data_IF_759669627179
#
_entry.id   IF_759669627179
#
_cell.length_a   1.000
_cell.length_b   1.000
_cell.length_c   1.000
_cell.angle_alpha   90.00
_cell.angle_beta   90.00
_cell.angle_gamma   90.00
#
_symmetry.space_group_name_H-M   'P 1'
#
loop_
_entity.id
_entity.type
_entity.pdbx_description
1 polymer ?
#
# COMPACT_ATOMS: atom_id res chain seq x y z
N UNK A 1 5.10 -6.93 -2.73
CA UNK A 1 5.05 -6.11 -3.47
C UNK A 1 4.42 -4.81 -2.52
N UNK A 2 4.90 -3.23 -2.64
CA UNK A 2 4.74 -2.63 -1.52
C UNK A 2 4.39 -1.11 -3.13
N UNK A 3 2.95 -0.09 -2.52
CA UNK A 3 2.36 0.63 -3.71
C UNK A 3 2.18 1.72 -2.24
N UNK A 4 2.74 2.70 -2.93
CA UNK A 4 3.21 4.07 -1.90
C UNK A 4 2.86 4.91 -2.91
N UNK A 5 1.31 5.40 -2.57
CA UNK A 5 0.34 6.32 -2.86
C UNK A 5 0.56 7.82 -2.07
N UNK A 6 1.42 8.67 -3.17
CA UNK A 6 1.26 9.86 -2.88
C UNK A 6 0.36 11.26 -3.67
N UNK A 7 -0.61 11.61 -2.72
CA UNK A 7 -1.81 12.78 -3.81
C UNK A 7 -0.97 13.99 -3.66
N UNK A 8 -1.41 14.66 -4.89
CA UNK A 8 -0.71 16.05 -5.45
C UNK A 8 -2.01 16.53 -5.15
N UNK A 9 -2.01 17.99 -4.91
CA UNK A 9 -2.72 19.01 -5.33
C UNK A 9 -2.35 19.66 -5.94
N UNK A 10 -1.68 20.32 -6.86
CA UNK A 10 -0.92 20.76 -8.04
C UNK A 10 -1.05 20.20 -9.30
N UNK A 11 -1.18 18.52 -9.55
CA UNK A 11 -1.22 18.03 -10.50
C UNK A 11 -1.54 16.27 -10.38
N UNK A 12 -1.05 15.94 -10.97
CA UNK A 12 -1.50 13.90 -11.16
C UNK A 12 -0.92 13.39 -9.80
N UNK A 13 -1.60 13.05 -9.11
CA UNK A 13 -0.88 12.00 -7.62
C UNK A 13 0.37 10.75 -8.07
N UNK A 14 0.81 10.21 -7.14
CA UNK A 14 1.89 10.25 -7.64
C UNK A 14 1.92 8.38 -6.91
N UNK A 15 2.60 7.41 -7.75
CA UNK A 15 2.25 5.98 -7.19
C UNK A 15 3.44 5.61 -7.56
N UNK A 16 4.21 5.42 -6.18
CA UNK A 16 5.65 4.49 -6.34
C UNK A 16 4.98 2.90 -6.19
N UNK A 17 5.85 1.93 -6.92
CA UNK A 17 5.45 0.60 -6.84
C UNK A 17 6.70 -0.04 -6.36
N UNK A 18 6.95 -0.73 -5.37
CA UNK A 18 8.46 -1.22 -5.05
C UNK A 18 8.01 -3.01 -5.29
N UNK A 19 8.72 -3.30 -5.85
CA UNK A 19 8.67 -4.99 -5.85
C UNK A 19 10.11 -5.29 -5.79
N UNK A 20 10.15 -5.87 -4.39
CA UNK A 20 11.34 -6.11 -2.95
C UNK A 20 11.92 -6.89 -3.76
N UNK A 21 11.43 -7.68 -4.30
CA UNK A 21 12.26 -9.68 -4.98
C UNK A 21 13.37 -8.54 -5.99
N UNK A 22 12.55 -7.91 -6.79
CA UNK A 22 13.41 -7.44 -8.14
C UNK A 22 14.43 -6.15 -7.65
N UNK A 23 14.23 -5.97 -6.45
CA UNK A 23 15.44 -4.66 -5.84
C UNK A 23 16.91 -5.40 -6.08
N UNK A 24 17.58 -5.02 -6.33
CA UNK A 24 18.86 -5.30 -6.65
C UNK A 24 20.15 -4.79 -5.64
N UNK A 25 19.51 -3.25 -5.17
CA UNK A 25 20.20 -3.13 -3.52
C UNK A 25 19.90 -3.29 -2.47
N UNK A 26 20.39 -4.28 -1.78
CA UNK A 26 19.92 -4.66 -0.59
C UNK A 26 21.24 -3.93 0.37
N UNK A 27 21.52 -2.54 0.24
CA UNK A 27 22.76 -1.74 1.02
C UNK A 27 21.78 -1.54 2.26
N UNK A 28 20.35 -2.18 2.83
CA UNK A 28 19.86 -1.95 4.01
C UNK A 28 18.86 -1.13 3.41
N UNK A 29 17.43 -1.79 4.05
CA UNK A 29 16.73 -0.47 4.29
C UNK A 29 16.08 0.50 5.31
N UNK A 30 16.87 1.47 5.26
CA UNK A 30 17.58 2.46 6.52
C UNK A 30 16.79 2.81 5.90
N UNK A 31 15.58 4.23 6.37
CA UNK A 31 15.03 5.30 6.17
C UNK A 31 15.59 6.24 4.79
N UNK A 32 16.66 6.01 4.92
CA UNK A 32 17.71 7.69 4.16
C UNK A 32 17.84 6.63 2.87
N UNK A 33 17.87 5.58 2.68
CA UNK A 33 18.28 5.10 1.48
C UNK A 33 16.62 4.78 0.85
N UNK A 34 15.36 4.19 1.76
CA UNK A 34 14.31 4.26 1.04
C UNK A 34 13.78 5.79 0.60
N UNK A 35 14.13 6.82 1.64
CA UNK A 35 13.83 8.27 1.01
C UNK A 35 14.68 8.99 -0.02
N UNK A 36 15.94 7.94 -0.25
CA UNK A 36 16.03 8.59 -1.66
C UNK A 36 15.78 8.03 -3.23
N UNK A 37 15.47 6.47 -3.11
CA UNK A 37 14.51 6.08 -3.94
C UNK A 37 13.16 6.65 -4.26
N UNK A 38 12.67 7.04 -3.38
CA UNK A 38 11.19 7.97 -3.46
C UNK A 38 11.36 9.38 -4.10
N UNK A 39 12.71 9.69 -3.83
CA UNK A 39 13.29 11.29 -4.34
C UNK A 39 13.51 10.85 -5.70
N UNK A 40 14.17 9.67 -6.23
CA UNK A 40 14.45 9.68 -7.48
C UNK A 40 13.25 9.34 -8.00
N UNK A 41 12.31 8.39 -7.49
CA UNK A 41 10.82 8.65 -7.98
C UNK A 41 10.31 8.94 -8.67
N UNK A 42 10.27 10.35 -7.75
CA UNK A 42 9.12 11.94 -7.85
C UNK A 42 10.22 12.70 -8.75
N UNK A 43 11.69 12.90 -9.28
CA UNK A 43 12.42 12.96 -9.85
C UNK A 43 12.12 12.71 -11.29
N UNK A 44 12.11 11.22 -11.10
CA UNK A 44 11.56 10.71 -13.03
C UNK A 44 9.98 11.22 -13.06
N UNK A 45 9.21 11.49 -11.99
CA UNK A 45 7.87 11.50 -12.65
C UNK A 45 7.94 12.53 -12.64
N UNK A 46 8.69 13.88 -13.36
CA UNK A 46 8.13 15.64 -13.62
C UNK A 46 7.76 15.61 -15.28
N UNK A 47 6.44 15.72 -14.94
CA UNK A 47 6.27 15.78 -16.20
C UNK A 47 5.27 14.99 -17.26
N UNK A 48 5.23 14.16 -16.13
CA UNK A 48 4.19 12.68 -16.80
C UNK A 48 2.83 13.07 -16.52
N UNK A 49 1.95 12.76 -17.78
CA UNK A 49 0.54 12.93 -18.00
C UNK A 49 -0.07 11.88 -16.82
N UNK A 50 -1.90 11.98 -17.59
CA UNK A 50 -2.49 11.20 -16.97
C UNK A 50 -2.26 9.93 -17.31
N UNK A 51 -2.22 8.65 -16.32
CA UNK A 51 -2.13 7.48 -16.43
C UNK A 51 -0.84 6.78 -16.99
N UNK A 52 0.48 7.26 -16.89
CA UNK A 52 1.58 7.05 -17.66
C UNK A 52 2.17 6.13 -16.38
N UNK A 53 3.15 5.35 -16.98
CA UNK A 53 3.89 4.67 -16.48
C UNK A 53 5.81 5.04 -16.29
N UNK A 54 6.49 5.01 -15.57
CA UNK A 54 7.51 5.25 -16.08
C UNK A 54 8.61 4.09 -15.08
N UNK A 55 9.68 3.55 -15.24
CA UNK A 55 10.98 2.69 -14.79
C UNK A 55 11.78 3.68 -14.52
N UNK A 56 12.15 3.16 -12.81
CA UNK A 56 12.78 4.83 -12.52
C UNK A 56 13.71 3.88 -11.75
N UNK A 57 14.01 2.42 -11.26
CA UNK A 57 15.55 1.40 -11.32
C UNK A 57 14.67 0.22 -11.44
N UNK A 58 16.18 -0.90 -10.78
CA UNK A 58 15.25 -2.19 -11.14
C UNK A 58 14.24 -2.73 -9.66
N UNK A 59 13.24 -2.89 -9.94
CA UNK A 59 12.10 -3.27 -9.09
C UNK A 59 11.35 -1.84 -8.59
N UNK A 60 11.53 -0.87 -8.78
CA UNK A 60 11.23 0.48 -8.83
C UNK A 60 10.11 1.22 -9.70
N UNK A 61 9.01 1.34 -9.89
CA UNK A 61 8.33 2.12 -10.82
C UNK A 61 7.52 3.36 -10.21
N UNK A 62 7.28 3.99 -11.27
CA UNK A 62 6.66 5.65 -10.97
C UNK A 62 5.20 5.77 -11.76
N UNK A 63 3.86 5.77 -11.24
CA UNK A 63 3.07 5.95 -12.38
C UNK A 63 2.10 7.17 -11.64
N UNK A 64 1.32 7.77 -12.68
CA UNK A 64 0.50 8.54 -12.30
C UNK A 64 -0.98 7.98 -12.31
N UNK A 65 -1.59 7.53 -11.25
CA UNK A 65 -2.64 7.12 -10.83
C UNK A 65 -3.06 7.16 -9.82
N UNK A 66 -4.64 7.03 -9.84
CA UNK A 66 -5.51 8.11 -8.68
C UNK A 66 -5.47 6.84 -7.42
N UNK A 67 -5.44 7.08 -6.57
CA UNK A 67 -5.60 5.93 -5.27
C UNK A 67 -6.44 5.10 -5.77
N UNK A 68 -8.23 5.38 -6.35
CA UNK A 68 -9.13 5.05 -6.68
C UNK A 68 -9.34 3.77 -7.51
N UNK A 69 -8.38 4.55 -8.60
CA UNK A 69 -8.02 3.23 -9.68
C UNK A 69 -7.07 2.43 -9.50
N UNK A 70 -6.13 3.02 -8.90
CA UNK A 70 -5.45 2.15 -8.32
C UNK A 70 -6.30 0.81 -7.54
N UNK A 71 -6.99 1.40 -6.60
CA UNK A 71 -7.46 0.12 -5.54
C UNK A 71 -8.78 -0.92 -6.80
N UNK A 72 -9.41 -0.09 -8.21
CA UNK A 72 -10.02 -0.76 -8.48
C UNK A 72 -9.44 -1.94 -9.32
N UNK A 73 -8.33 -1.60 -9.89
CA UNK A 73 -6.71 -2.54 -10.57
C UNK A 73 -6.61 -3.71 -9.81
N UNK A 74 -5.86 -3.55 -8.45
CA UNK A 74 -6.32 -4.49 -7.22
C UNK A 74 -7.10 -5.41 -6.48
N UNK A 75 -8.57 -5.05 -6.93
CA UNK A 75 -9.42 -5.34 -6.25
C UNK A 75 -9.66 -6.87 -7.17
N UNK A 76 -9.51 -6.55 -8.34
CA UNK A 76 -9.60 -7.46 -9.49
C UNK A 76 -9.46 -9.28 -9.57
N UNK A 77 -8.16 -9.27 -8.28
CA UNK A 77 -7.70 -10.32 -8.53
C UNK A 77 -6.58 -10.50 -6.23
N UNK A 78 -7.48 -9.43 -5.95
CA UNK A 78 -6.67 -9.02 -4.91
C UNK A 78 -7.81 -9.39 -3.67
N UNK A 79 -7.64 -9.80 -2.53
CA UNK A 79 -8.77 -9.40 -1.51
C UNK A 79 -8.40 -8.25 -0.63
N UNK A 80 -9.18 -6.97 -0.45
CA UNK A 80 -8.74 -6.11 -0.15
C UNK A 80 -9.33 -5.70 1.43
N UNK A 81 -8.73 -5.01 2.43
CA UNK A 81 -8.50 -5.23 3.93
C UNK A 81 -8.06 -4.04 4.14
N UNK A 82 -8.96 -3.33 4.78
CA UNK A 82 -8.60 -1.62 5.58
C UNK A 82 -8.28 -2.13 6.89
N UNK A 83 -7.24 -0.96 7.56
CA UNK A 83 -7.10 -1.40 9.40
C UNK A 83 -8.47 -0.29 9.69
N UNK A 84 -9.11 -0.98 10.39
CA UNK A 84 -10.06 0.06 11.68
C UNK A 84 -10.22 -0.88 12.78
N UNK A 85 -10.48 0.15 13.89
CA UNK A 85 -10.39 -0.51 14.94
C UNK A 85 -11.75 -1.39 15.31
N UNK A 86 -13.15 -1.15 14.74
CA UNK A 86 -13.96 -1.80 14.55
C UNK A 86 -14.21 -3.25 13.61
N UNK A 87 -13.27 -3.01 13.45
CA UNK A 87 -12.80 -4.55 12.33
C UNK A 87 -12.66 -5.55 12.91
N UNK A 88 -12.93 -7.15 11.78
CA UNK A 88 -12.54 -8.36 12.81
C UNK A 88 -11.39 -8.46 12.87
N UNK A 89 -10.67 -8.87 14.11
CA UNK A 89 -9.57 -9.14 14.20
C UNK A 89 -8.80 -10.49 13.19
N UNK A 90 -7.66 -9.78 12.52
CA UNK A 90 -6.96 -10.28 11.73
C UNK A 90 -6.67 -11.63 12.59
N UNK A 91 -6.44 -12.33 13.71
CA UNK A 91 -6.30 -13.67 13.73
C UNK A 91 -7.78 -14.16 13.30
N UNK A 92 -8.21 -13.95 13.38
CA UNK A 92 -9.83 -14.56 12.77
C UNK A 92 -10.71 -14.23 11.60
N UNK A 93 -9.89 -13.38 10.44
CA UNK A 93 -10.26 -13.22 9.59
C UNK A 93 -9.31 -14.14 8.36
N UNK A 94 -10.11 -15.30 7.79
CA UNK A 94 -9.70 -15.67 6.82
C UNK A 94 -9.50 -15.20 5.69
N UNK A 95 -8.06 -15.57 4.71
CA UNK A 95 -7.53 -15.08 3.57
C UNK A 95 -7.60 -16.02 2.58
N UNK A 96 -8.38 -15.88 1.85
CA UNK A 96 -9.00 -16.53 -0.03
C UNK A 96 -8.35 -16.89 -0.76
N UNK A 97 -7.52 -15.57 -1.04
CA UNK A 97 -6.59 -15.01 -1.64
C UNK A 97 -5.46 -14.28 -2.08
N UNK A 98 -4.89 -13.05 -2.67
CA UNK A 98 -3.86 -12.57 -2.77
C UNK A 98 -4.40 -11.39 -1.32
N UNK A 99 -4.09 -11.24 -0.23
CA UNK A 99 -4.19 -10.16 0.41
C UNK A 99 -4.16 -8.90 -0.12
N UNK A 100 -4.29 -7.65 0.33
CA UNK A 100 -3.86 -6.41 0.02
C UNK A 100 -4.42 -5.50 1.38
N UNK A 101 -3.40 -5.24 2.04
CA UNK A 101 -3.45 -4.32 3.13
C UNK A 101 -3.35 -3.10 3.06
N UNK A 102 -4.72 -2.03 3.10
CA UNK A 102 -4.93 -0.38 3.03
C UNK A 102 -4.39 -0.20 4.25
N UNK A 103 -3.21 0.69 4.23
CA UNK A 103 -2.87 1.50 5.13
C UNK A 103 -3.14 3.19 4.93
N UNK A 104 -3.39 3.58 6.32
CA UNK A 104 -3.21 5.16 6.21
C UNK A 104 -2.13 5.71 7.06
N UNK A 105 -1.87 6.71 6.68
CA UNK A 105 -1.05 7.75 7.51
C UNK A 105 -1.81 8.15 9.01
N UNK A 106 -1.27 9.43 9.55
CA UNK A 106 -2.31 9.79 11.16
C UNK A 106 -3.61 10.75 10.43
N UNK A 107 -3.45 10.57 9.31
CA UNK A 107 -4.82 11.72 8.55
C UNK A 107 -5.78 10.16 8.43
N UNK A 108 -6.74 10.34 8.96
CA UNK A 108 -8.28 9.17 8.75
C UNK A 108 -8.44 9.32 7.28
N UNK A 109 -8.67 8.13 6.44
CA UNK A 109 -9.61 8.22 5.44
C UNK A 109 -10.84 8.73 5.56
N UNK A 110 -11.27 9.80 4.18
CA UNK A 110 -12.38 10.21 3.72
C UNK A 110 -13.50 9.18 4.03
N UNK A 111 -14.47 9.45 4.28
CA UNK A 111 -16.18 8.49 4.34
C UNK A 111 -16.24 8.06 2.92
N UNK A 112 -16.10 9.35 1.88
CA UNK A 112 -16.73 8.63 0.48
C UNK A 112 -15.43 7.87 -0.20
N UNK A 113 -14.18 7.64 0.22
CA UNK A 113 -13.01 6.99 -0.05
C UNK A 113 -13.16 5.43 0.60
N UNK A 114 -14.09 5.51 1.60
CA UNK A 114 -14.17 4.22 2.70
C UNK A 114 -15.00 3.71 1.78
N UNK A 115 -16.36 4.11 1.36
CA UNK A 115 -17.76 3.54 0.57
C UNK A 115 -17.26 3.15 -0.84
N UNK A 116 -16.15 3.86 -1.33
CA UNK A 116 -15.92 3.56 -2.48
C UNK A 116 -15.20 1.57 -2.12
N UNK A 117 -14.19 1.60 -1.35
CA UNK A 117 -13.50 0.61 -0.73
C UNK A 117 -14.83 -0.43 -0.32
N UNK A 118 -15.84 -0.07 0.47
CA UNK A 118 -16.38 -0.99 0.80
C UNK A 118 -17.37 -1.97 -0.65
N UNK A 119 -17.35 -0.87 -1.58
CA UNK A 119 -18.39 -1.00 -3.03
C UNK A 119 -17.30 -2.46 -4.18
N UNK A 120 -16.14 -1.89 -3.22
CA UNK A 120 -15.07 -3.06 -4.37
C UNK A 120 -14.96 -4.32 -3.30
N UNK A 121 -15.44 -4.51 -2.23
CA UNK A 121 -15.51 -5.98 -1.45
C UNK A 121 -14.49 -5.77 -0.11
N UNK A 122 -13.72 -4.50 -0.09
CA UNK A 122 -13.22 -4.63 1.55
C UNK A 122 -13.92 -4.57 2.32
N UNK A 123 -13.03 -5.54 3.07
CA UNK A 123 -13.21 -5.91 4.47
C UNK A 123 -12.57 -5.04 5.65
N UNK A 124 -13.25 -4.78 6.59
CA UNK A 124 -12.72 -3.84 8.14
C UNK A 124 -11.81 -4.99 8.90
N UNK A 125 -10.27 -5.47 9.52
CA UNK A 125 -9.62 -5.75 10.33
C UNK A 125 -9.22 -4.76 10.91
N UNK A 126 -9.17 -5.68 12.43
CA UNK A 126 -7.89 -4.99 13.17
C UNK A 126 -6.87 -5.72 14.17
N UNK A 127 -6.01 -5.19 14.45
CA UNK A 127 -5.11 -5.65 14.95
C UNK A 127 -4.67 -5.55 16.74
N UNK A 128 -6.02 -4.70 17.10
CA UNK A 128 -6.21 -4.60 18.90
C UNK A 128 -7.08 -3.06 18.84
N UNK A 129 -6.77 -3.16 19.74
CA UNK A 129 -7.18 -1.56 20.26
C UNK A 129 -6.39 -0.68 20.94
N UNK A 130 -5.53 -0.74 20.67
CA UNK A 130 -4.39 0.27 20.50
C UNK A 130 -4.02 0.97 19.02
N UNK A 131 -3.67 2.33 19.12
CA UNK A 131 -3.64 3.12 18.10
C UNK A 131 -1.72 2.58 17.66
N UNK A 132 -2.10 1.73 16.35
CA UNK A 132 -0.33 1.31 16.28
C UNK A 132 -0.03 1.98 14.50
N UNK A 133 1.24 2.72 14.49
CA UNK A 133 2.07 3.34 13.35
C UNK A 133 1.87 2.54 12.38
N UNK A 134 1.60 2.55 11.22
CA UNK A 134 1.53 1.90 9.85
C UNK A 134 2.71 0.85 9.95
N UNK A 135 4.24 1.32 10.18
CA UNK A 135 5.03 0.45 10.12
C UNK A 135 5.23 -0.79 11.19
N UNK A 136 4.42 -0.68 12.49
CA UNK A 136 3.74 -1.77 13.48
C UNK A 136 2.70 -2.76 12.96
N UNK A 137 2.06 -1.80 11.91
CA UNK A 137 0.92 -2.66 11.23
C UNK A 137 1.42 -3.84 10.27
N UNK A 138 2.57 -3.36 9.66
CA UNK A 138 3.18 -3.99 8.70
C UNK A 138 3.94 -4.71 8.96
N UNK A 139 4.59 -4.97 10.52
CA UNK A 139 5.11 -6.14 11.25
C UNK A 139 4.54 -7.22 11.33
N UNK A 140 3.08 -6.86 12.37
CA UNK A 140 2.30 -7.52 12.97
C UNK A 140 1.39 -8.45 11.64
N UNK A 141 1.34 -7.63 10.55
CA UNK A 141 0.51 -8.39 9.42
C UNK A 141 1.11 -9.58 8.98
N UNK A 142 2.66 -9.24 8.57
CA UNK A 142 3.54 -9.68 8.26
C UNK A 142 3.99 -11.58 9.06
N UNK A 143 3.96 -10.97 10.24
CA UNK A 143 4.10 -12.06 11.30
C UNK A 143 2.72 -12.63 11.58
N UNK A 144 1.72 -12.37 11.34
CA UNK A 144 0.40 -13.17 10.91
C UNK A 144 0.06 -13.92 10.21
N UNK A 145 0.75 -13.45 8.83
CA UNK A 145 0.92 -14.31 8.06
C UNK A 145 2.03 -15.03 7.91
N UNK A 146 2.71 -15.16 8.21
CA UNK A 146 3.62 -16.42 8.26
C UNK A 146 3.63 -17.30 9.32
N UNK A 147 2.80 -17.14 10.21
CA UNK A 147 2.65 -18.48 11.46
C UNK A 147 1.68 -19.02 10.38
N UNK A 148 1.04 -18.47 9.77
CA UNK A 148 -0.72 -19.33 9.18
C UNK A 148 0.42 -20.44 8.13
N UNK A 149 1.35 -19.54 7.28
CA UNK A 149 2.33 -20.59 6.39
C UNK A 149 3.04 -21.62 6.80
N UNK A 150 2.71 -21.73 8.02
CA UNK A 150 3.87 -22.95 9.16
C UNK A 150 2.84 -23.60 9.55
N UNK A 151 1.53 -23.70 9.44
CA UNK A 151 0.08 -24.27 9.90
C UNK A 151 0.09 -25.35 8.89
#
# INVERSE_FOLDING_TARGET
VIYLVLESTQDFSRTICFEVNAMHEIGGFDERALLGKVAKALDVSRGMGKEETRPVESGVTVRTVSFERLVQELAVDHQLFVMDRKGTSIREQAFQSKPCFLLTDHIPMPKNTFHTLERLGAKKITLGSKMLFASQCVVLIHHELDQRHHL
#
